data_IF_710258957348
#
_entry.id   IF_710258957348
#
_cell.length_a   1.000
_cell.length_b   1.000
_cell.length_c   1.000
_cell.angle_alpha   90.00
_cell.angle_beta   90.00
_cell.angle_gamma   90.00
#
_symmetry.space_group_name_H-M   'P 1'
#
loop_
_entity.id
_entity.type
_entity.pdbx_description
1 polymer ?
#
# COMPACT_ATOMS: atom_id res chain seq x y z
N UNK A 1 15.07 14.28 16.30
CA UNK A 1 16.02 13.72 15.74
C UNK A 1 16.39 13.38 17.21
N UNK A 2 17.24 12.68 17.81
CA UNK A 2 17.75 11.60 18.86
C UNK A 2 19.10 11.74 18.86
N UNK A 3 19.84 12.92 19.68
CA UNK A 3 21.48 13.09 19.61
C UNK A 3 21.98 11.91 20.85
N UNK A 4 22.65 11.43 20.61
CA UNK A 4 23.29 10.39 21.82
C UNK A 4 25.03 10.34 21.85
N UNK A 5 24.92 11.54 22.81
CA UNK A 5 26.41 11.96 23.02
C UNK A 5 27.13 10.75 23.86
N UNK A 6 28.73 10.60 23.30
CA UNK A 6 29.79 9.66 24.11
C UNK A 6 29.56 9.92 25.49
N UNK A 7 30.05 8.50 26.51
CA UNK A 7 29.82 8.44 27.56
C UNK A 7 31.02 9.75 28.89
N UNK A 8 31.89 9.82 27.89
CA UNK A 8 32.76 10.75 28.57
C UNK A 8 33.38 11.88 27.96
N UNK A 9 31.78 12.57 27.50
CA UNK A 9 31.61 13.78 26.31
C UNK A 9 31.69 14.74 27.26
N UNK A 10 32.41 15.93 27.15
CA UNK A 10 32.34 16.99 28.43
C UNK A 10 31.45 18.03 28.48
N UNK A 11 30.29 18.41 29.14
CA UNK A 11 29.38 19.37 29.02
C UNK A 11 29.66 20.45 28.18
N UNK A 12 30.60 21.14 27.82
CA UNK A 12 31.08 22.19 26.93
C UNK A 12 30.74 21.61 25.53
N UNK A 13 31.15 20.49 24.84
CA UNK A 13 30.74 19.54 24.04
C UNK A 13 29.15 19.45 23.97
N UNK A 14 28.58 19.24 24.97
CA UNK A 14 27.13 18.88 25.07
C UNK A 14 26.25 20.59 24.94
N UNK A 15 27.01 21.81 25.55
CA UNK A 15 26.49 22.81 25.27
C UNK A 15 26.73 23.00 23.73
N UNK A 16 27.99 22.67 23.14
CA UNK A 16 28.08 23.28 21.61
C UNK A 16 26.94 23.17 20.81
N UNK A 17 26.87 21.36 21.21
CA UNK A 17 25.59 20.47 19.95
C UNK A 17 24.48 21.48 20.39
N UNK A 18 24.16 21.62 21.71
CA UNK A 18 22.58 22.57 22.36
C UNK A 18 22.94 23.85 21.71
N UNK A 19 23.80 24.44 21.66
CA UNK A 19 23.82 25.94 20.98
C UNK A 19 23.55 25.86 19.38
N UNK A 20 24.44 24.97 18.84
CA UNK A 20 24.13 24.94 17.27
C UNK A 20 23.09 24.52 17.12
N UNK A 21 21.80 23.82 17.23
CA UNK A 21 20.46 23.15 17.02
C UNK A 21 19.50 24.24 17.65
N UNK A 22 20.17 25.02 18.61
CA UNK A 22 18.55 26.02 18.96
C UNK A 22 19.17 27.54 17.98
N UNK A 23 20.32 27.66 17.49
CA UNK A 23 20.62 28.38 16.55
C UNK A 23 20.40 28.52 15.23
N UNK A 24 19.62 26.72 14.72
CA UNK A 24 19.30 26.27 14.01
C UNK A 24 17.79 26.54 13.64
N UNK A 25 16.99 26.56 14.79
CA UNK A 25 15.56 26.77 15.42
C UNK A 25 14.94 25.82 15.81
N UNK A 26 15.99 24.93 16.47
CA UNK A 26 15.22 23.22 17.00
C UNK A 26 14.78 23.60 18.31
N UNK A 27 13.85 23.12 18.73
CA UNK A 27 14.09 22.87 20.23
C UNK A 27 14.61 21.55 20.81
N UNK A 28 15.44 22.14 21.86
CA UNK A 28 16.36 20.75 22.44
C UNK A 28 15.92 20.42 24.11
N UNK A 29 15.40 18.98 24.55
CA UNK A 29 15.30 18.31 25.50
C UNK A 29 16.36 17.85 25.73
N UNK A 30 17.72 17.91 26.82
CA UNK A 30 18.82 17.64 27.43
C UNK A 30 18.15 16.27 28.52
N UNK A 31 18.31 14.81 28.20
CA UNK A 31 18.28 13.70 29.83
C UNK A 31 19.52 13.46 29.72
N UNK A 32 19.64 13.42 30.80
CA UNK A 32 20.83 12.95 31.56
C UNK A 32 20.87 11.32 32.42
N UNK A 33 20.87 10.19 31.09
CA UNK A 33 21.31 9.15 32.01
C UNK A 33 22.47 9.01 33.09
N UNK A 34 22.20 7.25 33.41
CA UNK A 34 23.62 7.45 34.53
C UNK A 34 24.92 7.48 34.07
N UNK A 35 24.67 7.16 32.35
CA UNK A 35 26.27 6.48 31.70
C UNK A 35 26.68 7.88 30.34
N UNK A 36 25.31 8.07 29.84
CA UNK A 36 25.12 8.98 28.32
C UNK A 36 24.26 10.58 28.32
N UNK A 37 24.37 11.35 27.90
CA UNK A 37 23.88 12.25 27.82
C UNK A 37 22.80 11.66 26.45
N UNK A 38 21.55 12.19 26.44
CA UNK A 38 20.84 12.33 24.98
C UNK A 38 20.09 13.60 25.07
N UNK A 39 19.86 13.82 23.99
CA UNK A 39 19.53 15.66 23.54
C UNK A 39 18.29 14.78 22.37
N UNK A 40 17.20 15.21 22.76
CA UNK A 40 15.96 15.07 21.87
C UNK A 40 15.94 16.44 21.30
N UNK A 41 16.16 16.41 20.10
CA UNK A 41 15.86 17.63 19.08
C UNK A 41 14.24 17.90 18.14
N UNK A 42 13.26 18.77 18.46
CA UNK A 42 11.89 18.93 18.04
C UNK A 42 12.00 19.76 17.33
N UNK A 43 11.41 19.57 15.86
CA UNK A 43 11.62 20.40 14.63
C UNK A 43 11.57 19.49 13.34
N UNK A 44 11.45 20.27 12.37
CA UNK A 44 11.74 19.75 11.14
C UNK A 44 12.86 19.67 10.91
N UNK A 45 13.70 18.29 10.48
CA UNK A 45 15.10 17.98 11.08
C UNK A 45 15.48 17.30 9.38
N UNK A 46 16.22 17.40 8.88
CA UNK A 46 16.82 17.47 7.28
C UNK A 46 17.62 16.32 7.45
N UNK A 47 18.15 15.37 6.51
CA UNK A 47 18.98 14.99 6.58
C UNK A 47 20.71 15.18 6.54
N UNK A 48 20.75 16.63 6.33
CA UNK A 48 21.92 17.40 6.36
C UNK A 48 22.15 17.94 7.71
N UNK A 49 20.57 18.43 8.40
CA UNK A 49 21.11 18.07 9.67
C UNK A 49 21.69 17.21 10.54
N UNK A 50 21.46 15.87 10.46
CA UNK A 50 21.84 14.69 11.27
C UNK A 50 23.16 14.67 10.49
N UNK A 51 23.90 14.53 9.52
CA UNK A 51 24.92 14.68 8.96
C UNK A 51 26.07 15.80 9.72
N UNK A 52 25.75 17.01 9.60
CA UNK A 52 26.20 17.70 10.68
C UNK A 52 26.89 17.48 11.82
N UNK A 53 25.45 17.38 12.52
CA UNK A 53 25.14 17.20 14.17
C UNK A 53 26.17 15.56 14.62
N UNK A 54 26.30 15.23 13.23
CA UNK A 54 26.88 13.56 13.93
C UNK A 54 28.24 13.81 13.60
N UNK A 55 29.13 15.22 13.11
CA UNK A 55 30.60 15.44 12.80
C UNK A 55 30.75 16.12 14.13
N UNK A 56 29.91 16.47 15.21
CA UNK A 56 30.16 17.19 16.38
C UNK A 56 30.89 16.33 17.38
N UNK A 57 32.34 17.16 18.20
CA UNK A 57 32.89 16.42 19.11
C UNK A 57 32.33 15.65 20.53
N UNK A 58 32.06 14.62 20.53
CA UNK A 58 31.32 13.94 21.98
C UNK A 58 29.78 13.12 21.47
N UNK A 59 29.83 13.27 20.41
CA UNK A 59 28.51 12.81 19.76
C UNK A 59 29.35 11.31 19.16
N UNK A 60 28.10 10.34 19.83
CA UNK A 60 28.22 9.29 19.68
C UNK A 60 27.29 8.63 18.12
N UNK A 61 26.22 9.02 18.32
CA UNK A 61 25.37 9.20 17.34
C UNK A 61 24.31 9.91 17.05
N UNK A 62 23.92 9.99 16.13
CA UNK A 62 22.40 10.58 15.62
C UNK A 62 21.63 9.69 15.30
N UNK A 63 20.18 9.94 15.29
CA UNK A 63 19.33 9.14 14.72
C UNK A 63 18.26 10.18 14.44
N UNK A 64 17.59 9.98 13.44
CA UNK A 64 16.52 10.91 13.01
C UNK A 64 15.32 10.13 13.37
N UNK A 65 14.33 10.57 13.99
CA UNK A 65 12.86 10.19 14.75
C UNK A 65 11.95 10.29 13.90
N UNK A 66 11.98 11.45 12.86
CA UNK A 66 10.92 11.70 11.42
C UNK A 66 10.61 10.87 11.22
N UNK A 67 9.48 10.65 10.49
CA UNK A 67 9.19 9.28 9.33
C UNK A 67 9.26 10.40 8.47
N UNK A 68 10.04 9.72 7.31
CA UNK A 68 10.07 10.49 5.79
C UNK A 68 9.18 10.82 5.01
N UNK A 69 7.77 10.97 5.85
CA UNK A 69 6.48 11.33 4.81
C UNK A 69 5.10 11.92 6.20
N UNK A 70 4.79 13.26 5.45
CA UNK A 70 4.16 14.19 6.16
C UNK A 70 2.80 13.91 5.84
N UNK A 71 2.17 13.91 4.51
CA UNK A 71 1.13 14.44 3.60
C UNK A 71 0.45 12.51 3.76
N UNK A 72 1.14 11.59 3.89
CA UNK A 72 0.94 10.23 4.74
C UNK A 72 0.98 9.97 5.73
N UNK A 73 0.97 10.95 6.15
CA UNK A 73 0.67 10.46 8.07
C UNK A 73 -0.30 10.55 9.02
N UNK A 74 -0.45 9.68 9.56
CA UNK A 74 -1.53 9.49 10.48
C UNK A 74 -1.52 11.13 11.86
N UNK A 75 -0.51 11.88 11.87
CA UNK A 75 -0.42 12.69 12.28
C UNK A 75 -0.55 14.24 12.10
N UNK A 76 -0.50 14.20 10.09
CA UNK A 76 -1.47 14.94 9.30
C UNK A 76 -2.67 14.63 9.68
N UNK A 77 -3.11 13.54 9.37
CA UNK A 77 -4.66 13.15 9.19
C UNK A 77 -4.58 12.14 10.05
N UNK A 78 -5.40 12.35 11.24
CA UNK A 78 -5.51 11.45 12.46
C UNK A 78 -6.93 10.18 11.93
N UNK A 79 -7.89 10.61 11.11
CA UNK A 79 -9.31 9.76 10.58
C UNK A 79 -8.17 9.19 9.24
N UNK A 80 -8.87 8.26 9.77
CA UNK A 80 -8.67 7.18 8.35
C UNK A 80 -9.27 7.75 7.06
N UNK A 81 -8.40 7.77 5.58
CA UNK A 81 -8.98 8.02 4.50
C UNK A 81 -10.00 7.34 4.02
N UNK A 82 -10.54 7.36 3.33
CA UNK A 82 -12.18 6.64 2.19
C UNK A 82 -11.89 6.75 1.22
N UNK A 83 -11.21 5.99 0.20
CA UNK A 83 -11.71 6.55 -1.64
C UNK A 83 -12.63 6.49 -2.22
N UNK A 84 -13.40 7.16 -1.90
CA UNK A 84 -15.09 6.85 -2.93
C UNK A 84 -15.17 7.31 -4.11
N UNK A 85 -15.81 6.36 -4.97
CA UNK A 85 -16.19 6.45 -6.53
C UNK A 85 -17.02 5.58 -6.62
N UNK A 86 -17.19 5.03 -8.27
CA UNK A 86 -18.30 4.48 -8.94
C UNK A 86 -17.35 3.42 -8.72
N UNK A 87 -16.31 3.12 -8.35
CA UNK A 87 -16.11 1.71 -7.51
C UNK A 87 -15.91 1.33 -6.00
N UNK A 88 -17.25 2.05 -5.51
CA UNK A 88 -17.42 1.83 -4.14
C UNK A 88 -16.44 2.79 -2.95
N UNK A 89 -16.38 1.99 -1.92
CA UNK A 89 -15.82 2.80 -1.00
C UNK A 89 -14.28 1.97 -0.29
N UNK A 90 -12.79 2.47 -0.87
CA UNK A 90 -12.17 1.61 -0.37
C UNK A 90 -11.43 2.43 0.88
N UNK A 91 -11.39 1.55 1.79
CA UNK A 91 -11.43 2.43 3.45
C UNK A 91 -12.18 2.87 4.47
N UNK A 92 -13.33 2.35 3.44
CA UNK A 92 -14.63 2.36 4.28
C UNK A 92 -14.89 1.36 5.47
N UNK A 93 -16.02 0.96 5.79
CA UNK A 93 -16.74 0.21 7.09
C UNK A 93 -16.57 -1.00 6.67
N UNK A 94 -16.92 -1.29 5.56
CA UNK A 94 -16.84 -2.53 5.14
C UNK A 94 -15.41 -3.02 4.23
N UNK A 95 -14.97 -4.24 4.16
CA UNK A 95 -13.71 -4.99 2.98
C UNK A 95 -14.27 -4.29 1.30
N UNK A 96 -13.18 -3.66 0.77
CA UNK A 96 -13.60 -3.46 -0.25
C UNK A 96 -12.96 -4.93 -1.40
N UNK A 97 -14.07 -5.62 -2.09
CA UNK A 97 -13.65 -6.36 -2.75
C UNK A 97 -13.73 -6.19 -4.17
N UNK A 98 -12.41 -6.20 -5.20
CA UNK A 98 -12.09 -6.27 -6.52
C UNK A 98 -11.96 -7.20 -6.83
N UNK A 99 -12.04 -7.96 -8.41
CA UNK A 99 -11.82 -9.02 -9.56
C UNK A 99 -10.30 -8.42 -10.05
N UNK A 100 -10.18 -9.13 -10.37
CA UNK A 100 -8.45 -8.95 -11.90
C UNK A 100 -9.14 -10.17 -12.66
N UNK A 101 -10.18 -9.61 -13.62
CA UNK A 101 -11.10 -10.19 -14.43
C UNK A 101 -9.74 -11.29 -15.30
N UNK A 102 -9.81 -12.56 -15.53
CA UNK A 102 -8.86 -13.54 -16.55
C UNK A 102 -10.16 -13.91 -17.42
N UNK A 103 -9.56 -14.74 -18.41
CA UNK A 103 -10.44 -14.89 -19.26
C UNK A 103 -11.67 -13.96 -20.67
N UNK A 104 -11.44 -12.77 -20.32
CA UNK A 104 -12.37 -11.51 -21.06
C UNK A 104 -11.59 -11.67 -22.55
N UNK A 105 -12.44 -12.22 -23.58
CA UNK A 105 -12.11 -12.13 -24.98
C UNK A 105 -11.28 -11.03 -25.45
N UNK A 106 -10.22 -11.28 -26.03
CA UNK A 106 -9.23 -10.01 -26.51
C UNK A 106 -8.17 -9.97 -25.73
N UNK A 107 -7.95 -10.34 -24.26
CA UNK A 107 -6.98 -10.12 -23.25
C UNK A 107 -5.65 -11.03 -23.17
N UNK A 108 -5.19 -12.13 -24.26
CA UNK A 108 -4.29 -12.63 -24.14
C UNK A 108 -3.95 -13.21 -25.63
N UNK A 109 -4.69 -12.47 -26.85
CA UNK A 109 -3.90 -12.79 -28.05
C UNK A 109 -2.61 -11.22 -27.83
N UNK A 110 -1.51 -11.98 -28.52
CA UNK A 110 -0.62 -10.48 -28.66
C UNK A 110 -0.92 -9.92 -29.74
N UNK A 111 -1.43 -8.69 -29.73
CA UNK A 111 -1.80 -8.01 -30.49
C UNK A 111 -0.89 -7.67 -31.76
N UNK A 112 -1.05 -7.91 -32.94
CA UNK A 112 -0.73 -7.45 -34.62
C UNK A 112 -0.82 -5.77 -34.03
N UNK A 113 0.18 -5.19 -34.75
CA UNK A 113 -0.09 -3.27 -34.73
C UNK A 113 -1.26 -3.56 -35.94
N UNK A 114 -2.41 -2.66 -35.57
CA UNK A 114 -3.31 -2.49 -36.25
C UNK A 114 -5.31 -2.91 -35.86
N UNK A 115 -4.99 -3.42 -34.60
CA UNK A 115 -6.29 -3.95 -33.94
C UNK A 115 -6.90 -3.01 -33.02
N UNK A 116 -7.77 -2.52 -33.26
CA UNK A 116 -8.79 -1.33 -32.47
C UNK A 116 -9.84 -1.86 -31.79
N UNK A 117 -9.74 -3.06 -31.94
CA UNK A 117 -11.13 -3.21 -31.49
C UNK A 117 -11.10 -3.25 -29.54
N UNK A 118 -12.01 -2.68 -29.38
CA UNK A 118 -12.27 -2.98 -27.28
C UNK A 118 -13.01 -3.99 -27.62
N UNK A 119 -12.98 -5.04 -26.11
CA UNK A 119 -14.38 -6.05 -26.47
C UNK A 119 -15.28 -5.44 -25.85
N UNK A 120 -16.32 -5.38 -27.01
CA UNK A 120 -17.69 -5.20 -26.58
C UNK A 120 -18.57 -5.86 -25.25
N UNK A 121 -19.02 -4.74 -24.27
CA UNK A 121 -20.37 -4.92 -23.24
C UNK A 121 -21.02 -6.22 -23.47
N UNK A 122 -21.04 -6.55 -24.66
CA UNK A 122 -22.11 -7.92 -24.81
C UNK A 122 -21.17 -8.83 -25.13
N UNK A 123 -19.98 -9.17 -25.14
CA UNK A 123 -18.71 -10.27 -25.31
C UNK A 123 -18.75 -10.52 -23.67
N UNK A 124 -18.95 -9.78 -22.68
CA UNK A 124 -18.70 -10.31 -21.31
C UNK A 124 -19.68 -11.29 -20.69
N UNK A 125 -19.33 -12.43 -19.93
CA UNK A 125 -20.01 -13.27 -19.57
C UNK A 125 -21.36 -12.61 -18.25
N UNK A 126 -22.91 -13.36 -18.82
CA UNK A 126 -23.50 -12.69 -17.54
C UNK A 126 -23.37 -12.30 -16.62
N UNK A 127 -22.49 -13.25 -15.80
CA UNK A 127 -22.04 -13.01 -14.37
C UNK A 127 -21.39 -11.79 -13.81
N UNK A 128 -20.61 -11.70 -14.52
CA UNK A 128 -19.85 -10.45 -14.85
C UNK A 128 -20.59 -9.30 -15.22
N UNK A 129 -21.79 -8.89 -15.51
CA UNK A 129 -22.63 -8.15 -15.82
C UNK A 129 -23.41 -7.63 -14.40
N UNK A 130 -23.40 -8.68 -13.73
CA UNK A 130 -24.28 -8.36 -12.31
C UNK A 130 -23.76 -7.82 -11.32
N UNK A 131 -22.10 -7.85 -11.24
CA UNK A 131 -21.26 -6.98 -10.78
C UNK A 131 -20.93 -7.72 -9.34
N UNK A 132 -22.07 -8.68 -9.01
CA UNK A 132 -22.28 -8.42 -7.01
C UNK A 132 -21.30 -9.92 -7.28
N UNK A 133 -21.05 -10.05 -5.98
CA UNK A 133 -20.75 -9.46 -4.86
C UNK A 133 -19.42 -8.66 -4.68
N UNK A 134 -19.13 -7.66 -5.60
CA UNK A 134 -17.75 -7.35 -6.12
C UNK A 134 -17.99 -5.72 -6.01
N UNK A 135 -17.38 -4.73 -5.53
CA UNK A 135 -17.07 -3.43 -5.72
C UNK A 135 -16.47 -2.97 -6.61
N UNK A 136 -15.37 -3.29 -7.62
CA UNK A 136 -14.57 -2.81 -8.69
C UNK A 136 -13.98 -4.21 -9.57
N UNK A 137 -13.60 -4.17 -10.53
CA UNK A 137 -12.48 -4.51 -11.31
C UNK A 137 -11.79 -3.75 -11.29
N UNK A 138 -10.27 -4.55 -11.35
CA UNK A 138 -8.93 -3.87 -11.41
C UNK A 138 -8.15 -4.68 -12.84
N UNK A 139 -7.16 -3.65 -13.83
CA UNK A 139 -6.85 -4.18 -14.31
C UNK A 139 -5.30 -3.73 -14.44
N UNK A 140 -4.03 -4.88 -14.84
CA UNK A 140 -2.37 -4.64 -14.70
C UNK A 140 -2.12 -4.28 -16.49
N UNK A 141 -3.07 -4.53 -17.35
CA UNK A 141 -2.73 -4.41 -18.42
C UNK A 141 -3.03 -2.53 -18.98
N UNK A 142 -2.22 -2.00 -19.60
CA UNK A 142 -1.57 -0.42 -20.00
C UNK A 142 -3.27 -0.06 -20.75
N UNK A 143 -3.85 -0.40 -20.85
CA UNK A 143 -5.46 -0.97 -21.81
C UNK A 143 -6.33 -0.81 -20.59
N UNK A 144 -6.38 0.72 -20.17
CA UNK A 144 -7.63 1.35 -19.35
C UNK A 144 -9.04 0.68 -20.20
N UNK A 145 -9.46 -0.59 -19.59
CA UNK A 145 -11.76 -0.99 -19.88
C UNK A 145 -11.86 0.01 -19.06
N UNK A 146 -12.79 0.82 -19.40
CA UNK A 146 -13.39 1.81 -18.66
C UNK A 146 -14.77 1.00 -17.60
N UNK A 147 -15.27 -0.20 -18.00
CA UNK A 147 -16.09 -0.99 -17.25
C UNK A 147 -15.62 -2.90 -17.41
N UNK A 148 -16.37 -2.97 -16.74
CA UNK A 148 -16.18 -4.88 -16.76
C UNK A 148 -17.66 -5.43 -16.39
N UNK A 149 -18.62 -4.92 -17.04
CA UNK A 149 -19.86 -5.34 -17.20
C UNK A 149 -20.70 -4.20 -16.16
N UNK A 150 -20.85 -3.84 -15.08
CA UNK A 150 -21.47 -3.44 -13.99
C UNK A 150 -20.27 -2.75 -13.34
N UNK A 151 -19.02 -3.20 -13.27
CA UNK A 151 -18.12 -3.05 -12.32
C UNK A 151 -17.14 -1.84 -13.01
N UNK A 152 -16.87 -0.71 -12.68
CA UNK A 152 -16.23 -0.10 -12.69
C UNK A 152 -14.55 -0.33 -12.97
N UNK A 153 -13.57 -0.56 -14.22
CA UNK A 153 -12.12 -0.99 -13.95
C UNK A 153 -11.44 -0.12 -13.51
N UNK A 154 -10.37 -0.11 -12.49
CA UNK A 154 -9.07 0.47 -11.86
C UNK A 154 -8.10 0.26 -12.51
N UNK A 155 -6.75 0.68 -12.82
CA UNK A 155 -5.73 0.13 -13.48
C UNK A 155 -4.65 0.34 -11.89
N UNK A 156 -4.07 -1.02 -12.08
CA UNK A 156 -3.24 -0.99 -11.26
C UNK A 156 -2.06 -0.68 -11.85
N UNK A 157 -1.91 -0.69 -12.74
CA UNK A 157 -0.24 -0.38 -13.04
C UNK A 157 0.71 1.26 -13.24
N UNK A 158 2.16 1.26 -12.59
CA UNK A 158 2.07 2.24 -12.48
C UNK A 158 2.70 3.38 -13.79
N UNK A 159 1.73 4.26 -14.08
CA UNK A 159 1.89 4.64 -15.19
C UNK A 159 2.65 6.38 -15.22
N UNK A 160 3.28 6.94 -16.08
CA UNK A 160 3.82 7.79 -15.87
C UNK A 160 3.03 9.03 -15.75
N UNK A 161 2.86 10.29 -14.77
CA UNK A 161 2.45 11.72 -14.41
C UNK A 161 1.06 12.15 -15.21
N UNK A 162 1.24 11.89 -16.50
CA UNK A 162 0.44 12.52 -17.37
C UNK A 162 -1.03 12.12 -18.08
N UNK A 163 -1.30 10.61 -17.12
CA UNK A 163 -3.05 10.55 -17.39
C UNK A 163 -3.32 10.64 -16.02
N UNK A 164 -4.81 11.12 -15.39
CA UNK A 164 -5.14 11.57 -14.68
C UNK A 164 -6.05 9.82 -14.24
N UNK A 165 -5.64 9.38 -13.24
CA UNK A 165 -6.06 8.01 -12.87
C UNK A 165 -7.42 8.61 -11.75
N UNK A 166 -8.34 7.85 -11.63
CA UNK A 166 -9.38 8.13 -10.61
C UNK A 166 -8.41 8.07 -9.33
N UNK A 167 -7.42 6.79 -9.37
CA UNK A 167 -7.12 6.21 -7.98
C UNK A 167 -5.82 5.76 -8.47
N UNK A 168 -4.44 5.87 -7.67
CA UNK A 168 -3.23 5.39 -7.52
C UNK A 168 -3.08 4.69 -6.48
N UNK A 169 -2.72 3.40 -6.81
CA UNK A 169 -2.37 2.08 -6.03
C UNK A 169 -0.46 2.13 -6.48
N UNK A 170 -0.42 2.43 -4.69
CA UNK A 170 1.37 2.37 -4.80
C UNK A 170 1.74 1.06 -4.28
N UNK A 171 1.91 0.12 -5.38
CA UNK A 171 2.69 -1.35 -4.79
C UNK A 171 4.23 -1.18 -3.48
N UNK A 172 4.13 -1.84 -2.55
CA UNK A 172 5.48 -2.28 -2.00
C UNK A 172 5.99 -2.98 -2.84
N UNK A 173 7.21 -2.32 -2.89
CA UNK A 173 8.17 -3.08 -3.27
C UNK A 173 8.72 -4.48 -1.92
N UNK A 174 9.50 -5.63 -2.80
CA UNK A 174 9.26 -6.63 -2.13
C UNK A 174 10.18 -6.69 -1.48
N UNK A 175 11.42 -5.77 -0.79
CA UNK A 175 11.54 -5.58 0.34
C UNK A 175 11.75 -4.34 1.05
N UNK A 176 10.30 -3.95 0.58
CA UNK A 176 10.21 -2.47 1.43
C UNK A 176 9.67 -2.86 2.49
N UNK A 177 10.30 -1.68 3.94
CA UNK A 177 9.68 -1.95 4.98
C UNK A 177 8.35 -0.62 5.12
N UNK A 178 7.61 -0.75 6.29
CA UNK A 178 6.32 0.18 6.03
C UNK A 178 6.98 1.89 5.57
N UNK A 179 7.89 2.23 6.03
CA UNK A 179 8.14 3.78 5.72
C UNK A 179 8.34 3.79 4.61
N UNK A 180 9.29 2.66 4.02
CA UNK A 180 9.70 3.26 2.07
C UNK A 180 8.92 3.60 1.43
N UNK A 181 7.35 2.07 1.87
CA UNK A 181 6.16 2.41 1.18
C UNK A 181 5.37 3.43 1.08
N UNK A 182 5.09 3.62 2.44
CA UNK A 182 4.61 5.12 2.36
C UNK A 182 5.38 6.40 2.08
N UNK A 183 6.40 5.80 2.05
CA UNK A 183 7.07 7.66 1.53
C UNK A 183 6.88 7.26 0.20
N UNK A 184 6.61 6.25 -0.56
CA UNK A 184 5.95 6.45 -2.02
C UNK A 184 4.74 6.32 -2.50
N UNK A 185 3.96 6.41 -1.24
CA UNK A 185 2.45 7.17 -1.47
C UNK A 185 2.45 8.54 -0.94
N UNK A 186 3.62 8.49 -0.14
CA UNK A 186 3.70 10.68 -0.13
C UNK A 186 4.29 11.26 -1.51
N UNK A 187 5.29 10.65 -1.93
CA UNK A 187 5.46 11.30 -2.87
C UNK A 187 4.45 11.46 -4.42
N UNK A 188 3.33 10.75 -3.97
CA UNK A 188 2.08 10.48 -4.74
C UNK A 188 0.99 11.91 -4.81
N UNK A 189 1.32 11.89 -3.37
CA UNK A 189 0.54 13.34 -2.62
C UNK A 189 0.27 14.58 -2.91
N UNK A 190 2.10 14.04 -2.72
CA UNK A 190 2.98 15.69 -3.23
C UNK A 190 3.03 16.10 -4.65
N UNK A 191 2.65 15.38 -5.75
CA UNK A 191 2.14 15.40 -6.67
C UNK A 191 1.07 15.63 -7.12
N UNK A 192 0.33 15.84 -6.17
CA UNK A 192 -1.41 16.00 -6.00
C UNK A 192 -2.60 14.99 -6.21
N UNK A 193 -1.86 13.90 -6.21
CA UNK A 193 -2.78 12.90 -5.80
C UNK A 193 -3.33 12.91 -5.12
N UNK A 194 -5.15 13.16 -4.96
CA UNK A 194 -6.07 12.84 -3.91
C UNK A 194 -6.63 11.24 -3.82
N UNK A 195 -6.43 10.35 -4.19
CA UNK A 195 -6.75 9.06 -4.22
C UNK A 195 -6.18 7.82 -4.30
N UNK A 196 -4.95 8.60 -3.08
CA UNK A 196 -4.00 7.22 -2.79
C UNK A 196 -4.11 6.05 -2.14
N UNK A 197 -3.98 4.49 -2.87
CA UNK A 197 -4.48 3.54 -2.07
C UNK A 197 -2.73 2.74 -1.64
N UNK A 198 -2.68 1.89 -0.86
CA UNK A 198 -1.52 1.38 -0.73
C UNK A 198 -1.90 -0.17 -1.21
N UNK A 199 -0.83 -0.95 -2.11
CA UNK A 199 -0.86 -2.37 -2.38
C UNK A 199 -0.30 -3.15 -2.30
N UNK A 200 -0.27 -4.16 -1.12
CA UNK A 200 0.25 -5.35 -0.51
C UNK A 200 0.42 -6.19 -1.87
N UNK A 201 1.45 -6.59 -2.44
CA UNK A 201 1.87 -7.51 -3.17
C UNK A 201 2.52 -8.76 -2.89
N UNK A 202 3.04 -8.88 -1.29
CA UNK A 202 3.45 -9.75 -0.93
C UNK A 202 5.14 -9.37 -0.86
N UNK A 203 6.13 -9.83 0.53
CA UNK A 203 7.88 -10.14 0.31
C UNK A 203 7.82 -11.21 -0.54
N UNK A 204 9.18 -11.20 -1.02
CA UNK A 204 9.87 -12.14 -2.07
C UNK A 204 11.00 -12.92 -1.41
N UNK A 205 10.91 -13.88 -1.35
CA UNK A 205 11.86 -15.07 -0.84
C UNK A 205 12.33 -15.01 -2.26
N UNK A 206 14.08 -15.22 -1.58
CA UNK A 206 14.94 -15.79 -2.69
C UNK A 206 14.89 -16.97 -3.79
N UNK A 207 13.83 -17.55 -3.41
CA UNK A 207 13.48 -18.88 -3.97
C UNK A 207 12.04 -18.12 -5.08
N UNK A 208 11.82 -17.12 -5.32
CA UNK A 208 10.51 -16.67 -5.93
C UNK A 208 9.29 -16.79 -5.07
N UNK A 209 9.30 -17.41 -3.81
CA UNK A 209 8.08 -17.81 -3.12
C UNK A 209 7.58 -16.33 -2.51
N UNK A 210 6.17 -15.89 -3.14
CA UNK A 210 5.67 -14.78 -1.92
C UNK A 210 5.04 -15.03 -0.83
N UNK A 211 5.52 -13.96 0.20
CA UNK A 211 4.45 -13.87 1.73
C UNK A 211 3.59 -13.26 1.52
N UNK A 212 2.49 -12.95 2.36
CA UNK A 212 1.89 -11.58 3.04
C UNK A 212 2.04 -11.57 4.68
N UNK A 213 3.25 -10.53 4.37
CA UNK A 213 3.50 -9.47 5.54
C UNK A 213 2.54 -8.87 6.90
N UNK A 214 1.84 -9.65 6.95
CA UNK A 214 0.15 -9.18 7.95
C UNK A 214 1.37 -8.26 9.16
N UNK A 215 2.52 -8.18 9.45
CA UNK A 215 3.12 -7.23 10.33
C UNK A 215 3.09 -6.08 9.64
N UNK A 216 3.60 -5.72 8.20
CA UNK A 216 3.63 -4.80 7.47
C UNK A 216 2.85 -3.84 7.46
N UNK A 217 1.32 -4.95 7.08
CA UNK A 217 -0.43 -3.83 7.27
C UNK A 217 -0.05 -3.73 8.65
N UNK A 218 0.20 -3.75 9.39
CA UNK A 218 -0.25 -3.60 10.94
C UNK A 218 0.75 -1.98 10.94
N UNK A 219 2.06 -2.13 10.48
CA UNK A 219 3.15 -1.31 10.88
C UNK A 219 2.18 -0.06 10.04
N UNK A 220 1.26 -0.55 8.61
CA UNK A 220 1.11 0.50 7.77
C UNK A 220 0.10 1.36 8.47
N UNK A 221 -0.99 0.43 8.78
CA UNK A 221 -2.12 1.08 9.21
C UNK A 221 -2.49 2.24 10.71
N UNK A 222 -0.89 1.68 11.34
CA UNK A 222 -0.61 2.55 12.54
C UNK A 222 -0.07 4.09 12.18
N UNK A 223 0.34 4.37 11.09
CA UNK A 223 1.37 5.20 10.67
C UNK A 223 0.57 6.26 9.44
N UNK A 224 0.11 5.24 9.04
CA UNK A 224 -0.64 6.00 7.71
C UNK A 224 -1.97 6.21 7.71
N UNK A 225 -2.58 7.10 7.57
CA UNK A 225 -3.91 7.56 7.15
C UNK A 225 -4.74 6.48 6.08
N UNK A 226 -3.93 6.31 4.47
CA UNK A 226 -4.13 5.88 3.76
C UNK A 226 -4.70 4.61 3.71
N UNK A 227 -5.80 3.98 2.82
CA UNK A 227 -6.69 2.88 2.69
C UNK A 227 -5.46 2.13 2.28
N UNK A 228 -5.38 0.47 1.99
CA UNK A 228 -4.37 -0.38 2.18
C UNK A 228 -5.01 -1.72 1.24
N UNK A 229 -5.15 -1.90 0.71
CA UNK A 229 -5.58 -3.42 -0.31
C UNK A 229 -4.35 -4.51 -0.61
N UNK A 230 -4.87 -5.55 -0.55
CA UNK A 230 -4.10 -6.81 -0.78
C UNK A 230 -4.34 -7.37 -2.42
N UNK A 231 -2.98 -7.72 -2.69
CA UNK A 231 -3.07 -8.52 -3.62
C UNK A 231 -2.99 -10.03 -3.71
N UNK A 232 -3.87 -10.33 -3.86
CA UNK A 232 -4.41 -11.66 -2.98
C UNK A 232 -3.38 -13.19 -4.12
N UNK A 233 -3.46 -12.54 -5.84
CA UNK A 233 -3.25 -13.50 -6.57
C UNK A 233 -1.30 -13.26 -6.56
N UNK A 234 -0.81 -12.33 -6.44
CA UNK A 234 0.47 -12.32 -6.13
C UNK A 234 0.93 -12.69 -5.42
N UNK A 235 0.51 -13.04 -3.99
CA UNK A 235 0.76 -13.63 -3.13
C UNK A 235 0.91 -15.31 -3.30
N UNK A 236 -0.29 -15.51 -2.98
CA UNK A 236 -0.84 -16.82 -3.22
C UNK A 236 -0.34 -17.78 -4.48
N UNK A 237 0.08 -17.19 -5.32
CA UNK A 237 0.86 -17.76 -6.44
C UNK A 237 -0.16 -18.86 -6.79
N UNK A 238 -1.21 -20.03 -6.29
CA UNK A 238 -2.00 -20.80 -6.54
C UNK A 238 -3.27 -20.34 -6.06
N UNK A 239 -4.23 -21.16 -6.91
CA UNK A 239 -5.40 -20.59 -6.28
C UNK A 239 -5.72 -21.37 -5.34
N UNK A 240 -5.59 -22.86 -4.82
CA UNK A 240 -5.77 -23.40 -3.30
C UNK A 240 -5.66 -22.32 -2.35
N UNK A 241 -4.54 -21.49 -2.36
CA UNK A 241 -4.13 -20.67 -1.49
C UNK A 241 -4.22 -19.69 -1.18
N UNK A 242 -5.75 -18.50 -2.26
CA UNK A 242 -6.13 -17.65 -2.55
C UNK A 242 -7.03 -17.51 -1.23
N UNK A 243 -7.71 -18.06 -0.78
CA UNK A 243 -8.82 -18.51 0.48
C UNK A 243 -8.08 -17.73 1.68
N UNK A 244 -6.98 -18.60 1.91
CA UNK A 244 -6.10 -18.38 3.47
C UNK A 244 -5.50 -16.98 3.08
N UNK A 245 -5.10 -16.42 1.92
CA UNK A 245 -3.82 -14.84 1.78
C UNK A 245 -5.46 -14.44 2.09
N UNK A 246 -6.56 -14.04 1.27
CA UNK A 246 -7.25 -13.25 1.78
C UNK A 246 -8.09 -13.36 2.84
N UNK A 247 -8.32 -14.34 3.69
CA UNK A 247 -8.85 -13.96 5.15
C UNK A 247 -7.47 -13.59 5.83
N UNK A 248 -6.50 -13.98 5.95
CA UNK A 248 -6.05 -13.56 6.72
C UNK A 248 -5.63 -11.83 6.52
N UNK A 249 -5.36 -11.76 5.21
CA UNK A 249 -4.92 -10.13 4.48
C UNK A 249 -6.19 -9.16 5.53
N UNK A 250 -7.64 -9.80 5.28
CA UNK A 250 -8.87 -8.91 6.02
C UNK A 250 -8.67 -9.34 7.28
N UNK A 251 -8.35 -9.97 7.80
CA UNK A 251 -8.10 -10.20 9.69
C UNK A 251 -7.23 -9.72 9.95
N UNK A 252 -5.92 -9.47 9.21
CA UNK A 252 -4.61 -8.22 9.69
C UNK A 252 -5.33 -6.85 9.73
N UNK A 253 -6.53 -6.70 8.91
CA UNK A 253 -6.67 -5.22 8.91
C UNK A 253 -6.50 -4.31 7.49
N UNK A 254 -5.94 -5.09 6.58
CA UNK A 254 -6.50 -4.60 5.14
C UNK A 254 -7.66 -4.14 4.96
N UNK A 255 -7.70 -3.01 4.29
CA UNK A 255 -8.79 -2.38 3.74
C UNK A 255 -9.86 -2.90 2.71
N UNK A 256 -9.11 -3.79 1.95
CA UNK A 256 -9.75 -4.73 0.88
C UNK A 256 -8.65 -5.97 0.34
N UNK A 257 -8.98 -6.62 -0.77
CA UNK A 257 -8.39 -7.41 -1.48
C UNK A 257 -8.96 -7.34 -2.97
N UNK A 258 -7.89 -7.67 -3.89
CA UNK A 258 -7.65 -7.95 -5.17
C UNK A 258 -7.86 -9.49 -5.25
N UNK A 259 -8.88 -10.20 -6.06
CA UNK A 259 -8.96 -11.70 -6.25
C UNK A 259 -9.07 -11.58 -7.97
N UNK A 260 -8.11 -12.38 -8.40
CA UNK A 260 -7.79 -13.19 -9.76
C UNK A 260 -8.82 -13.90 -10.12
N UNK A 261 -9.67 -13.86 -11.03
CA UNK A 261 -11.34 -14.62 -11.51
C UNK A 261 -11.46 -14.85 -12.61
N UNK A 262 -11.53 -15.87 -12.90
CA UNK A 262 -12.18 -16.55 -14.13
C UNK A 262 -13.56 -16.11 -14.75
N UNK A 263 -13.27 -15.50 -15.49
CA UNK A 263 -14.56 -14.90 -16.35
C UNK A 263 -14.79 -15.38 -17.68
N UNK A 264 -14.22 -16.25 -18.29
CA UNK A 264 -14.22 -16.76 -19.46
C UNK A 264 -15.33 -18.02 -19.16
N UNK A 265 -15.70 -18.55 -20.74
CA UNK A 265 -16.47 -19.89 -20.70
C UNK A 265 -16.26 -20.65 -19.35
N UNK A 266 -17.85 -21.33 -19.39
CA UNK A 266 -18.05 -22.45 -18.24
C UNK A 266 -17.38 -23.94 -18.86
N UNK A 267 -16.44 -24.34 -18.08
CA UNK A 267 -15.56 -25.45 -18.02
C UNK A 267 -14.85 -25.59 -18.76
N UNK A 268 -13.78 -24.09 -19.33
CA UNK A 268 -12.47 -23.87 -19.45
C UNK A 268 -12.05 -23.85 -18.46
N UNK A 269 -10.89 -24.25 -18.18
CA UNK A 269 -9.61 -24.47 -16.81
C UNK A 269 -9.14 -22.80 -17.07
N UNK A 270 -8.30 -22.03 -16.12
CA UNK A 270 -8.08 -21.26 -16.44
C UNK A 270 -6.24 -21.04 -16.17
N UNK A 271 -5.69 -20.80 -17.18
CA UNK A 271 -4.28 -21.28 -17.37
C UNK A 271 -3.54 -20.43 -16.60
N UNK A 272 -3.81 -19.24 -16.18
CA UNK A 272 -3.33 -18.01 -15.16
C UNK A 272 -3.02 -18.57 -13.95
N UNK A 273 -2.00 -18.41 -13.12
CA UNK A 273 -1.71 -18.98 -11.66
C UNK A 273 -2.68 -18.48 -10.86
N UNK A 274 -3.21 -18.90 -9.83
CA UNK A 274 -3.91 -17.82 -8.84
C UNK A 274 -5.36 -17.59 -9.32
N UNK A 275 -6.13 -17.81 -9.92
CA UNK A 275 -6.95 -17.97 -10.97
C UNK A 275 -8.10 -18.77 -9.64
N UNK A 276 -8.93 -18.10 -9.40
CA UNK A 276 -10.20 -18.40 -8.88
C UNK A 276 -11.26 -18.89 -9.82
N UNK A 277 -12.23 -20.13 -9.42
CA UNK A 277 -13.34 -20.24 -10.26
C UNK A 277 -14.22 -18.69 -10.07
N UNK A 278 -15.58 -18.61 -10.61
CA UNK A 278 -16.53 -17.25 -10.27
C UNK A 278 -17.07 -17.49 -9.23
N UNK A 279 -17.80 -19.05 -9.02
CA UNK A 279 -18.43 -19.50 -7.99
C UNK A 279 -17.67 -19.42 -6.59
N UNK A 280 -16.13 -19.90 -6.67
CA UNK A 280 -14.81 -19.85 -5.70
C UNK A 280 -14.81 -18.47 -5.32
N UNK A 281 -15.00 -17.64 -6.10
CA UNK A 281 -14.08 -16.22 -5.75
C UNK A 281 -15.67 -15.18 -5.20
N UNK A 282 -16.68 -15.65 -5.47
CA UNK A 282 -18.12 -15.10 -4.89
C UNK A 282 -18.59 -15.75 -3.69
N UNK A 283 -18.17 -16.85 -3.11
CA UNK A 283 -18.20 -17.51 -1.76
C UNK A 283 -16.89 -17.13 -0.49
N UNK A 284 -15.60 -16.74 -1.42
CA UNK A 284 -14.77 -16.02 -0.91
C UNK A 284 -15.37 -14.73 -0.66
N UNK A 285 -15.89 -13.45 -1.24
CA UNK A 285 -16.27 -12.52 -0.96
C UNK A 285 -17.29 -12.09 0.06
N UNK A 286 -18.08 -12.83 0.20
CA UNK A 286 -19.07 -13.05 1.30
C UNK A 286 -18.38 -13.44 2.50
N UNK A 287 -17.60 -14.11 2.54
CA UNK A 287 -16.75 -15.02 3.75
C UNK A 287 -15.43 -13.61 4.08
N UNK A 288 -15.18 -12.87 3.45
CA UNK A 288 -14.34 -11.48 3.34
C UNK A 288 -15.23 -10.73 3.98
N UNK A 289 -16.62 -10.61 3.83
CA UNK A 289 -17.19 -9.46 4.31
C UNK A 289 -17.65 -9.87 5.58
N UNK A 290 -18.55 -11.31 5.95
CA UNK A 290 -18.59 -11.48 7.55
C UNK A 290 -17.12 -11.25 8.59
N UNK A 291 -15.82 -11.32 7.78
CA UNK A 291 -14.64 -11.61 8.81
C UNK A 291 -14.87 -9.61 9.22
N UNK A 292 -14.72 -8.96 7.87
CA UNK A 292 -14.62 -7.90 8.67
C UNK A 292 -15.49 -7.29 9.22
N UNK A 293 -16.95 -7.68 8.93
CA UNK A 293 -17.68 -7.58 10.06
C UNK A 293 -17.26 -7.36 11.68
N UNK A 294 -16.57 -8.52 11.77
CA UNK A 294 -16.00 -8.75 13.04
C UNK A 294 -15.13 -8.47 13.63
N UNK A 295 -14.10 -7.73 12.66
CA UNK A 295 -12.42 -7.20 12.77
C UNK A 295 -12.57 -5.78 12.74
N UNK A 296 -13.53 -5.21 12.33
CA UNK A 296 -13.75 -3.45 12.61
C UNK A 296 -14.78 -3.01 13.26
N UNK A 297 -15.04 -4.11 14.31
CA UNK A 297 -15.57 -3.16 15.84
C UNK A 297 -14.90 -2.74 16.04
#
# INVERSE_FOLDING_TARGET
MIVVMEPDASDAAIESVISFLVAAGFDVHRSSGQSRSILGVVGDVSSNDVSVVSEFDGVAHVTRVSEPYRLASRRFKQRSTVVEGPWGSIGGERPWIAIEPIGLAGGTRKRAPGDDETPSAAELPYRVAAGRPFDAAVTRSHLAFENVGSLVCLSMHPQPLQQAFPVRFVERGPSWGANAWIGAAERELERGSEKVVLLEAGGEYPNGARTLEIAAIARAKIRTHLPLVVDVASIAQRAKYSQAVACAAIAGGADGVILRTWVGREGEVPRVPATLRWNEAVELAERLREIGAIVRK
#
